data_IF_639050456713
#
_entry.id   IF_639050456713
#
_cell.length_a   1.000
_cell.length_b   1.000
_cell.length_c   1.000
_cell.angle_alpha   90.00
_cell.angle_beta   90.00
_cell.angle_gamma   90.00
#
_symmetry.space_group_name_H-M   'P 1'
#
loop_
_entity.id
_entity.type
_entity.pdbx_description
1 polymer ?
#
# COMPACT_ATOMS: atom_id res chain seq x y z
N UNK A 1 17.49 -8.58 9.66
CA UNK A 1 18.12 -8.55 8.31
C UNK A 1 17.35 -9.43 7.20
N UNK A 2 17.12 -8.73 5.93
CA UNK A 2 16.23 -9.68 4.79
C UNK A 2 17.73 -10.48 4.29
N UNK A 3 16.79 -11.72 4.59
CA UNK A 3 17.30 -12.78 3.94
C UNK A 3 17.28 -13.18 2.46
N UNK A 4 18.34 -13.66 1.30
CA UNK A 4 17.99 -13.48 -0.06
C UNK A 4 18.09 -14.70 -0.48
N UNK A 5 17.83 -15.51 -0.87
CA UNK A 5 17.95 -16.97 -1.78
C UNK A 5 18.35 -16.28 -3.31
N UNK A 6 18.63 -17.38 -4.00
CA UNK A 6 18.22 -17.50 -5.47
C UNK A 6 16.72 -18.56 -6.01
N UNK A 7 16.31 -18.22 -6.92
CA UNK A 7 15.64 -19.37 -7.21
C UNK A 7 15.84 -20.91 -7.40
N UNK A 8 16.74 -20.74 -7.44
CA UNK A 8 17.95 -21.92 -7.49
C UNK A 8 18.02 -22.79 -6.40
N UNK A 9 18.06 -22.07 -5.16
CA UNK A 9 18.49 -22.02 -3.35
C UNK A 9 17.30 -22.97 -3.38
N UNK A 10 16.34 -22.29 -3.63
CA UNK A 10 14.41 -22.26 -2.99
C UNK A 10 14.37 -24.03 -3.75
N UNK A 11 14.36 -23.98 -4.73
CA UNK A 11 14.39 -25.31 -5.64
C UNK A 11 14.50 -26.68 -4.62
N UNK A 12 16.33 -25.91 -4.65
CA UNK A 12 17.11 -27.00 -3.40
C UNK A 12 16.77 -27.68 -2.20
N UNK A 13 16.39 -26.32 -1.48
CA UNK A 13 16.38 -26.09 -0.38
C UNK A 13 15.45 -25.92 0.63
N UNK A 14 13.85 -26.27 -0.32
CA UNK A 14 12.56 -25.26 0.40
C UNK A 14 12.46 -25.21 1.25
N UNK A 15 12.26 -26.82 2.19
CA UNK A 15 12.37 -26.92 3.62
C UNK A 15 12.77 -25.78 4.88
N UNK A 16 14.44 -25.56 4.36
CA UNK A 16 15.30 -24.53 4.99
C UNK A 16 14.67 -23.25 4.84
N UNK A 17 14.60 -22.84 3.41
CA UNK A 17 14.64 -21.67 3.52
C UNK A 17 12.11 -21.54 3.91
N UNK A 18 12.16 -21.81 4.10
CA UNK A 18 10.65 -22.33 5.04
C UNK A 18 10.79 -21.75 6.39
N UNK A 19 11.98 -22.93 7.11
CA UNK A 19 11.97 -23.21 8.55
C UNK A 19 12.37 -21.83 8.77
N UNK A 20 13.39 -20.82 7.86
CA UNK A 20 14.10 -19.88 8.48
C UNK A 20 12.76 -18.58 8.08
N UNK A 21 11.55 -18.67 7.71
CA UNK A 21 10.60 -17.33 7.28
C UNK A 21 10.69 -16.99 9.16
N UNK A 22 10.45 -17.93 9.86
CA UNK A 22 10.63 -17.67 11.34
C UNK A 22 11.20 -16.22 12.25
N UNK A 23 12.61 -16.38 11.33
CA UNK A 23 13.50 -15.04 11.51
C UNK A 23 13.24 -13.98 10.25
N UNK A 24 12.35 -14.19 9.78
CA UNK A 24 11.45 -12.67 8.72
C UNK A 24 11.28 -13.47 7.46
N UNK A 25 11.60 -11.84 6.34
CA UNK A 25 10.98 -11.92 5.62
C UNK A 25 12.11 -13.24 4.20
N UNK A 26 12.06 -13.53 3.00
CA UNK A 26 12.96 -14.06 2.87
C UNK A 26 13.11 -13.33 1.32
N UNK A 27 13.88 -12.79 0.76
CA UNK A 27 13.85 -12.03 -0.87
C UNK A 27 14.22 -13.41 -1.77
N UNK A 28 13.74 -13.56 -3.03
CA UNK A 28 14.45 -14.96 -3.68
C UNK A 28 14.26 -13.66 -5.45
N UNK A 29 15.74 -14.16 -5.43
CA UNK A 29 16.26 -13.66 -6.62
C UNK A 29 16.13 -14.66 -7.97
N UNK A 30 15.82 -13.93 -9.06
CA UNK A 30 16.65 -14.74 -10.32
C UNK A 30 17.35 -13.83 -11.26
N UNK A 31 18.01 -14.33 -11.76
CA UNK A 31 19.47 -13.66 -12.58
C UNK A 31 20.29 -12.76 -11.69
N UNK A 32 20.32 -12.49 -10.35
CA UNK A 32 21.03 -11.87 -9.68
C UNK A 32 19.90 -10.38 -8.95
N UNK A 33 18.45 -10.29 -9.69
CA UNK A 33 18.04 -9.48 -9.48
C UNK A 33 16.63 -9.68 -7.95
N UNK A 34 15.85 -9.02 -7.50
CA UNK A 34 14.76 -9.52 -6.71
C UNK A 34 13.91 -9.90 -7.65
N UNK A 35 12.93 -10.74 -7.42
CA UNK A 35 11.80 -11.31 -8.25
C UNK A 35 10.95 -11.58 -7.07
N UNK A 36 10.41 -11.71 -6.40
CA UNK A 36 9.75 -12.54 -4.98
C UNK A 36 10.64 -12.55 -3.49
N UNK A 37 9.34 -12.12 -2.76
CA UNK A 37 9.39 -12.29 -1.53
C UNK A 37 8.43 -13.16 -0.79
N UNK A 38 8.77 -13.86 -0.20
CA UNK A 38 8.30 -15.00 0.87
C UNK A 38 8.39 -14.94 1.98
N UNK A 39 6.90 -14.76 2.40
CA UNK A 39 6.59 -14.34 4.07
C UNK A 39 5.57 -15.63 4.45
N UNK A 40 5.64 -15.75 6.19
CA UNK A 40 4.39 -16.66 6.81
C UNK A 40 2.99 -15.95 6.54
N UNK A 41 2.12 -16.69 6.15
CA UNK A 41 0.84 -16.80 6.01
C UNK A 41 0.23 -15.80 7.10
N UNK A 42 0.65 -15.40 8.24
CA UNK A 42 0.01 -15.09 9.23
C UNK A 42 0.88 -13.32 9.58
N UNK A 43 2.51 -13.01 8.94
CA UNK A 43 2.72 -11.94 8.37
C UNK A 43 2.07 -11.31 7.24
N UNK A 44 1.81 -12.20 6.31
CA UNK A 44 0.48 -11.70 4.88
C UNK A 44 -0.21 -11.00 5.37
N UNK A 45 -1.35 -11.64 6.26
CA UNK A 45 -2.96 -11.29 6.88
C UNK A 45 -2.47 -10.21 7.94
N UNK A 46 -1.41 -9.66 8.60
CA UNK A 46 -1.09 -8.87 9.75
C UNK A 46 -0.86 -7.57 8.23
N UNK A 47 -0.32 -7.78 7.00
CA UNK A 47 -0.31 -6.65 6.66
C UNK A 47 -1.49 -6.23 5.68
N UNK A 48 -1.89 -7.32 5.11
CA UNK A 48 -3.54 -6.92 4.81
C UNK A 48 -4.24 -6.16 6.01
N UNK A 49 -4.14 -6.40 6.70
CA UNK A 49 -4.98 -5.83 8.06
C UNK A 49 -4.63 -4.55 7.95
N UNK A 50 -3.17 -4.17 8.25
CA UNK A 50 -2.75 -3.18 8.49
C UNK A 50 -2.75 -1.97 7.20
N UNK A 51 -2.87 -2.70 6.17
CA UNK A 51 -3.71 -1.44 4.86
C UNK A 51 -4.87 -1.56 4.75
N UNK A 52 -5.78 -2.45 5.35
CA UNK A 52 -6.67 -1.92 5.51
C UNK A 52 -7.68 -1.02 6.33
N UNK A 53 -7.27 -0.93 7.77
CA UNK A 53 -6.57 0.07 8.72
C UNK A 53 -6.36 0.84 7.96
N UNK A 54 -5.30 1.67 7.50
CA UNK A 54 -4.76 2.41 7.00
C UNK A 54 -5.45 3.39 6.32
N UNK A 55 -6.24 2.82 5.26
CA UNK A 55 -7.46 3.33 4.24
C UNK A 55 -8.89 3.62 4.68
N UNK A 56 -8.94 2.82 5.67
CA UNK A 56 -10.30 3.23 6.14
C UNK A 56 -10.00 4.26 7.53
N UNK A 57 -8.83 4.89 7.85
CA UNK A 57 -8.64 5.56 8.72
C UNK A 57 -8.53 7.08 7.51
N UNK A 58 -7.72 7.02 6.50
CA UNK A 58 -7.50 7.79 5.72
C UNK A 58 -9.10 8.39 5.19
N UNK A 59 -9.59 7.55 4.92
CA UNK A 59 -11.19 8.11 4.26
C UNK A 59 -12.09 8.72 5.53
N UNK A 60 -11.87 8.15 6.64
CA UNK A 60 -12.36 8.90 8.01
C UNK A 60 -11.97 10.61 8.11
N UNK A 61 -10.69 10.36 7.90
CA UNK A 61 -9.90 11.78 7.96
C UNK A 61 -10.39 12.66 7.06
N UNK A 62 -10.48 12.76 5.85
CA UNK A 62 -11.19 12.91 4.59
C UNK A 62 -12.26 13.44 4.83
N UNK A 63 -13.44 12.83 5.38
CA UNK A 63 -14.90 12.46 5.43
C UNK A 63 -14.98 13.96 7.01
N UNK A 64 -14.57 13.89 7.97
CA UNK A 64 -13.82 14.91 8.97
C UNK A 64 -13.55 16.39 8.44
N UNK A 65 -12.41 15.72 7.28
CA UNK A 65 -11.92 17.33 7.17
C UNK A 65 -13.04 18.14 6.16
N UNK A 66 -13.79 17.19 5.26
CA UNK A 66 -15.13 17.63 5.03
C UNK A 66 -16.23 17.95 5.72
N UNK A 67 -16.77 17.75 6.87
CA UNK A 67 -17.18 18.32 7.58
C UNK A 67 -17.13 19.33 8.26
N UNK A 68 -15.72 19.36 8.64
CA UNK A 68 -15.62 20.68 9.31
C UNK A 68 -15.52 21.66 8.81
N UNK A 69 -15.08 21.87 7.36
CA UNK A 69 -14.84 22.86 6.36
C UNK A 69 -16.82 23.27 6.08
N UNK A 70 -17.19 22.05 5.88
CA UNK A 70 -18.68 22.59 5.54
C UNK A 70 -19.20 22.79 7.08
N UNK A 71 -19.31 22.84 8.18
CA UNK A 71 -19.53 23.55 9.67
C UNK A 71 -18.96 24.80 9.48
N UNK A 72 -17.40 25.51 8.60
CA UNK A 72 -16.79 26.42 9.06
C UNK A 72 -17.55 27.34 7.60
N UNK A 73 -18.62 26.55 7.20
CA UNK A 73 -18.86 27.44 6.03
C UNK A 73 -17.83 27.67 4.40
N UNK A 74 -16.87 26.94 4.35
CA UNK A 74 -15.60 26.85 3.73
C UNK A 74 -16.31 25.94 2.90
N UNK A 75 -16.94 26.14 1.35
CA UNK A 75 -17.99 25.25 1.15
C UNK A 75 -17.71 26.08 -0.21
N UNK A 76 -17.92 25.91 -1.57
CA UNK A 76 -18.16 26.53 -2.78
C UNK A 76 -19.41 25.61 -3.77
N UNK A 77 -20.30 26.54 -4.13
CA UNK A 77 -21.63 26.14 -4.71
C UNK A 77 -21.28 25.32 -5.90
N UNK A 78 -21.73 24.41 -6.42
CA UNK A 78 -21.39 23.70 -7.94
C UNK A 78 -21.74 24.71 -8.88
N UNK A 79 -22.06 25.70 -9.32
CA UNK A 79 -21.72 26.15 -10.52
C UNK A 79 -20.57 27.50 -10.58
N UNK A 80 -19.89 27.50 -8.92
CA UNK A 80 -18.60 28.25 -8.92
C UNK A 80 -17.89 27.46 -9.62
N UNK A 81 -17.39 26.12 -8.80
CA UNK A 81 -16.90 24.81 -9.18
C UNK A 81 -16.76 24.73 -10.27
N UNK A 82 -18.04 24.65 -11.58
CA UNK A 82 -17.78 23.76 -12.90
C UNK A 82 -17.25 25.46 -13.57
N UNK A 83 -17.42 26.25 -13.15
CA UNK A 83 -17.32 27.55 -13.79
C UNK A 83 -15.71 27.28 -13.66
N UNK A 84 -14.94 27.50 -12.98
CA UNK A 84 -13.54 26.95 -12.12
C UNK A 84 -12.68 26.28 -13.12
N UNK A 85 -13.66 24.76 -12.81
CA UNK A 85 -12.72 23.72 -13.70
C UNK A 85 -12.89 23.49 -15.51
N UNK A 86 -14.22 24.58 -15.75
CA UNK A 86 -14.08 25.10 -17.06
C UNK A 86 -13.20 26.04 -17.46
N UNK A 87 -12.57 27.02 -16.78
CA UNK A 87 -11.83 28.14 -17.04
C UNK A 87 -9.98 27.16 -17.23
N UNK A 88 -9.92 26.89 -16.41
CA UNK A 88 -8.57 25.59 -16.21
C UNK A 88 -8.37 24.79 -17.41
N UNK A 89 -9.25 23.81 -17.74
CA UNK A 89 -9.04 23.17 -19.06
C UNK A 89 -8.85 23.77 -20.22
N UNK A 90 -9.30 25.53 -20.43
CA UNK A 90 -8.96 25.97 -21.57
C UNK A 90 -7.84 26.94 -21.23
N UNK A 91 -6.92 26.65 -20.72
CA UNK A 91 -5.69 26.93 -20.17
C UNK A 91 -4.55 26.06 -20.55
N UNK A 92 -4.94 24.91 -20.87
CA UNK A 92 -4.16 23.50 -21.49
C UNK A 92 -4.34 23.21 -22.77
#
# INVERSE_FOLDING_TARGET
MIKQVTVTDLQRRAAEVISSLQEGPVVVSQRGRPAAVIVTAEAYEQMERAVAEVEAKHVREIIEAGLSSYRAGRTSSQATVARRVRAARRKK
#
